data_IF_861705107141
#
_entry.id   IF_861705107141
#
_cell.length_a   1.000
_cell.length_b   1.000
_cell.length_c   1.000
_cell.angle_alpha   90.00
_cell.angle_beta   90.00
_cell.angle_gamma   90.00
#
_symmetry.space_group_name_H-M   'P 1'
#
loop_
_entity.id
_entity.type
_entity.pdbx_description
1 polymer ?
#
# COMPACT_ATOMS: atom_id res chain seq x y z
N UNK A 1 -60.35 2.97 5.51
CA UNK A 1 -59.22 3.27 4.92
C UNK A 1 -57.70 3.80 4.98
N UNK A 2 -56.93 3.08 5.70
CA UNK A 2 -55.68 4.05 6.24
C UNK A 2 -54.62 4.25 4.77
N UNK A 3 -54.23 5.49 4.46
CA UNK A 3 -53.32 5.45 3.36
C UNK A 3 -52.26 5.05 3.55
N UNK A 4 -51.24 4.84 3.27
CA UNK A 4 -49.78 4.09 3.60
C UNK A 4 -49.02 4.62 3.28
N UNK A 5 -48.58 6.03 4.21
CA UNK A 5 -47.33 6.94 3.59
C UNK A 5 -46.08 6.04 3.14
N UNK A 6 -45.80 6.11 1.84
CA UNK A 6 -44.50 5.84 1.40
C UNK A 6 -43.54 6.61 2.03
N UNK A 7 -42.81 6.55 3.29
CA UNK A 7 -41.25 6.81 3.21
C UNK A 7 -40.15 6.67 2.18
N UNK A 8 -40.26 8.04 1.95
CA UNK A 8 -39.37 7.81 0.52
C UNK A 8 -37.78 8.07 0.92
N UNK A 9 -37.37 6.84 1.62
CA UNK A 9 -36.06 7.02 2.14
C UNK A 9 -35.07 7.59 1.55
N UNK A 10 -34.18 8.48 2.45
CA UNK A 10 -32.98 9.57 1.66
C UNK A 10 -32.58 8.75 1.04
N UNK A 11 -31.26 8.76 0.41
CA UNK A 11 -30.57 7.63 0.07
C UNK A 11 -29.28 7.44 1.12
N UNK A 12 -29.25 6.19 1.69
CA UNK A 12 -28.29 5.93 2.81
C UNK A 12 -26.95 5.99 1.94
N UNK A 13 -25.88 6.81 2.33
CA UNK A 13 -24.60 6.80 1.90
C UNK A 13 -24.56 5.29 2.08
N UNK A 14 -23.58 4.42 1.22
CA UNK A 14 -22.77 3.34 1.33
C UNK A 14 -21.80 3.49 2.74
N UNK A 15 -22.24 2.65 3.61
CA UNK A 15 -20.89 2.07 5.47
C UNK A 15 -20.21 1.97 4.90
N UNK A 16 -20.02 1.64 4.04
CA UNK A 16 -18.23 1.10 3.81
C UNK A 16 -17.74 2.54 2.94
N UNK A 17 -18.14 2.85 1.68
CA UNK A 17 -17.77 4.17 1.05
C UNK A 17 -17.77 5.54 2.55
N UNK A 18 -18.60 5.66 3.18
CA UNK A 18 -18.49 6.34 4.48
C UNK A 18 -17.18 6.24 4.97
N UNK A 19 -16.48 4.84 5.62
CA UNK A 19 -15.77 4.50 6.39
C UNK A 19 -14.55 4.82 5.23
N UNK A 20 -14.39 4.31 4.33
CA UNK A 20 -13.65 4.70 3.00
C UNK A 20 -12.59 6.18 3.08
N UNK A 21 -14.02 6.75 3.00
CA UNK A 21 -13.52 8.71 2.70
C UNK A 21 -13.30 8.75 4.35
N UNK A 22 -13.59 8.00 5.10
CA UNK A 22 -12.86 8.87 6.75
C UNK A 22 -11.68 8.26 6.72
N UNK A 23 -11.19 7.49 6.58
CA UNK A 23 -9.78 6.53 6.72
C UNK A 23 -8.73 7.32 5.54
N UNK A 24 -9.19 7.62 4.48
CA UNK A 24 -8.76 8.83 3.46
C UNK A 24 -8.16 10.09 3.85
N UNK A 25 -9.74 10.47 4.40
CA UNK A 25 -9.48 12.22 4.95
C UNK A 25 -8.48 12.21 6.12
N UNK A 26 -8.89 11.21 7.01
CA UNK A 26 -7.60 11.06 8.19
C UNK A 26 -6.14 11.07 7.93
N UNK A 27 -6.02 9.73 6.71
CA UNK A 27 -4.71 9.69 5.93
C UNK A 27 -4.24 10.89 5.68
N UNK A 28 -4.87 11.66 4.67
CA UNK A 28 -4.87 13.24 3.98
C UNK A 28 -4.57 14.27 5.13
N UNK A 29 -5.32 14.16 6.35
CA UNK A 29 -5.28 15.46 7.28
C UNK A 29 -3.69 14.67 8.07
N UNK A 30 -3.23 14.09 8.47
CA UNK A 30 -2.11 13.12 9.24
C UNK A 30 -1.07 13.75 8.31
N UNK A 31 -0.81 13.79 6.86
CA UNK A 31 0.15 14.02 6.50
C UNK A 31 -0.21 15.10 5.81
N UNK A 32 -0.98 16.44 5.69
CA UNK A 32 -1.13 17.31 5.23
C UNK A 32 -0.05 18.42 5.00
N UNK A 33 0.54 18.84 6.62
CA UNK A 33 1.98 19.46 6.01
C UNK A 33 2.76 18.72 5.24
N UNK A 34 3.08 17.59 4.87
CA UNK A 34 3.94 16.94 3.99
C UNK A 34 3.51 16.94 2.47
N UNK A 35 2.05 16.96 2.44
CA UNK A 35 1.04 17.12 1.01
C UNK A 35 1.12 18.67 0.32
N UNK A 36 1.20 19.94 1.25
CA UNK A 36 0.54 20.88 1.13
C UNK A 36 2.13 22.08 1.19
N UNK A 37 3.19 20.88 1.40
CA UNK A 37 4.42 21.93 1.70
C UNK A 37 5.73 21.36 0.66
N UNK A 38 6.42 22.37 0.62
CA UNK A 38 7.52 21.28 0.11
C UNK A 38 8.92 20.85 0.93
N UNK A 39 8.24 20.29 2.33
CA UNK A 39 8.63 19.54 2.43
C UNK A 39 8.77 17.58 2.78
N UNK A 40 9.70 17.15 2.76
CA UNK A 40 10.18 16.17 2.07
C UNK A 40 10.29 14.80 3.37
N UNK A 41 10.50 13.66 3.07
CA UNK A 41 10.67 12.81 3.90
C UNK A 41 12.23 12.65 3.76
N UNK A 42 13.53 12.95 5.23
CA UNK A 42 14.92 12.74 4.68
C UNK A 42 15.74 11.75 6.19
N UNK A 43 14.72 10.95 6.67
CA UNK A 43 15.46 10.47 7.78
C UNK A 43 16.13 9.14 7.48
N UNK A 44 17.16 9.30 8.19
CA UNK A 44 17.82 7.77 7.65
C UNK A 44 18.20 7.71 6.59
N UNK A 45 17.70 6.29 6.14
CA UNK A 45 18.48 6.24 4.84
C UNK A 45 17.59 6.47 3.63
N UNK A 46 16.38 7.29 3.91
CA UNK A 46 15.33 7.53 2.84
C UNK A 46 16.41 8.52 2.10
N UNK A 47 17.40 9.37 2.40
CA UNK A 47 18.34 10.55 1.79
C UNK A 47 19.57 10.07 1.42
N UNK A 48 20.01 9.50 1.88
CA UNK A 48 21.14 9.26 2.14
C UNK A 48 21.57 7.62 1.10
N UNK A 49 19.86 6.76 0.69
CA UNK A 49 20.15 5.77 -0.05
C UNK A 49 19.26 5.75 -1.19
N UNK A 50 17.84 5.92 -0.38
CA UNK A 50 16.65 5.73 -1.47
C UNK A 50 16.37 6.49 -2.11
N UNK A 51 16.43 8.08 -2.01
CA UNK A 51 16.51 9.15 -2.42
C UNK A 51 17.31 9.16 -3.51
N UNK A 52 18.69 9.18 -3.66
CA UNK A 52 19.55 8.83 -4.91
C UNK A 52 19.25 7.70 -5.74
N UNK A 53 19.36 6.71 -5.00
CA UNK A 53 18.89 5.30 -6.25
C UNK A 53 17.66 5.65 -6.82
N UNK A 54 16.79 5.81 -6.36
CA UNK A 54 14.74 6.31 -6.98
C UNK A 54 15.57 7.11 -8.00
N UNK A 55 15.80 8.82 -7.56
CA UNK A 55 16.66 9.81 -8.82
C UNK A 55 16.92 8.85 -10.11
N UNK A 56 17.96 8.15 -10.23
CA UNK A 56 18.40 7.67 -10.94
C UNK A 56 18.48 6.64 -11.76
N UNK A 57 17.72 6.11 -11.17
CA UNK A 57 16.14 4.87 -11.97
C UNK A 57 15.10 5.61 -12.45
N UNK A 58 14.34 7.08 -12.38
CA UNK A 58 13.69 7.81 -12.94
C UNK A 58 14.24 8.45 -14.03
N UNK A 59 15.58 8.79 -13.50
CA UNK A 59 16.23 9.55 -14.97
C UNK A 59 16.48 8.89 -16.02
N UNK A 60 16.89 7.36 -15.81
CA UNK A 60 17.11 6.26 -16.96
C UNK A 60 15.73 5.90 -17.69
N UNK A 61 14.43 5.99 -16.68
CA UNK A 61 13.25 6.05 -17.60
C UNK A 61 12.84 7.20 -18.16
N UNK A 62 13.04 8.48 -18.41
CA UNK A 62 12.50 9.62 -18.33
C UNK A 62 13.67 9.73 -19.90
N UNK A 63 14.54 9.57 -19.85
CA UNK A 63 15.42 9.10 -21.10
C UNK A 63 15.49 7.76 -21.99
N UNK A 64 14.25 7.05 -21.90
CA UNK A 64 13.88 6.28 -22.95
C UNK A 64 14.60 4.79 -22.59
N UNK A 65 15.73 4.98 -21.33
CA UNK A 65 16.42 3.99 -21.48
C UNK A 65 16.18 2.69 -20.28
N UNK A 66 16.19 1.53 -20.30
CA UNK A 66 15.78 0.31 -19.17
C UNK A 66 16.86 0.46 -18.54
N UNK A 67 16.71 0.75 -16.88
CA UNK A 67 17.54 0.95 -15.98
C UNK A 67 18.28 -0.08 -15.87
N UNK A 68 19.40 -0.69 -16.52
CA UNK A 68 20.17 -1.83 -16.11
C UNK A 68 21.41 -0.94 -15.55
N UNK A 69 21.99 -0.18 -15.38
CA UNK A 69 23.55 -0.06 -14.75
C UNK A 69 23.98 1.47 -13.94
N UNK A 70 23.47 1.27 -12.78
CA UNK A 70 23.84 2.29 -12.05
C UNK A 70 25.88 2.78 -11.62
N UNK A 71 26.41 3.82 -12.81
CA UNK A 71 27.68 3.55 -12.51
C UNK A 71 27.99 4.48 -11.06
N UNK A 72 27.06 4.90 -10.31
CA UNK A 72 27.49 6.26 -9.74
C UNK A 72 27.79 5.54 -8.11
N UNK A 73 27.62 4.03 -8.12
CA UNK A 73 27.62 3.40 -6.75
C UNK A 73 28.90 2.11 -6.59
N UNK A 74 29.36 2.48 -5.81
CA UNK A 74 30.85 1.63 -5.40
C UNK A 74 32.14 1.85 -7.11
N UNK A 75 32.08 0.84 -7.43
CA UNK A 75 32.59 0.25 -9.43
C UNK A 75 31.23 0.28 -10.53
N UNK A 76 29.83 0.64 -10.00
CA UNK A 76 28.75 0.51 -10.47
C UNK A 76 28.37 -1.10 -10.12
N UNK A 77 27.02 -0.90 -10.21
CA UNK A 77 26.03 -2.16 -10.06
C UNK A 77 24.46 -2.58 -11.10
N UNK A 78 24.26 -3.33 -10.77
CA UNK A 78 23.10 -3.50 -11.61
C UNK A 78 21.86 -3.33 -10.45
N UNK A 79 20.81 -2.27 -11.94
CA UNK A 79 20.25 -1.71 -10.86
C UNK A 79 18.81 -2.84 -10.83
N UNK A 80 18.57 -3.83 -12.36
CA UNK A 80 17.10 -4.53 -11.98
C UNK A 80 17.98 -5.88 -10.62
N UNK A 81 18.90 -5.95 -10.59
CA UNK A 81 19.34 -7.24 -9.54
C UNK A 81 19.15 -6.46 -8.06
N UNK A 82 19.55 -4.86 -7.97
CA UNK A 82 19.10 -4.71 -6.38
C UNK A 82 17.72 -4.47 -6.00
N UNK A 83 17.43 -5.16 -4.93
CA UNK A 83 15.58 -4.85 -4.82
C UNK A 83 15.59 -3.57 -4.70
N UNK A 84 16.24 -2.86 -4.10
CA UNK A 84 16.31 -1.23 -3.66
C UNK A 84 15.55 -0.15 -4.36
N UNK A 85 16.22 -0.85 -5.48
CA UNK A 85 15.35 0.20 -6.69
C UNK A 85 14.05 0.03 -7.03
N UNK A 86 13.50 -1.14 -6.67
CA UNK A 86 12.02 -1.37 -6.87
C UNK A 86 11.61 -1.21 -8.03
N UNK A 87 12.59 -1.43 -9.38
CA UNK A 87 12.31 -1.07 -10.80
C UNK A 87 10.67 -0.93 -11.05
N UNK A 88 10.59 -2.16 -10.89
CA UNK A 88 8.78 -2.18 -11.59
C UNK A 88 8.03 -2.21 -10.43
N UNK A 89 7.83 -1.27 -9.29
CA UNK A 89 6.87 -1.20 -8.36
C UNK A 89 6.05 0.09 -9.14
N UNK A 90 4.77 -0.33 -8.70
CA UNK A 90 3.65 0.51 -9.45
C UNK A 90 3.75 1.93 -9.24
N UNK A 91 4.39 2.69 -7.93
CA UNK A 91 4.44 3.97 -7.45
C UNK A 91 5.59 4.77 -8.15
N UNK A 92 6.52 3.98 -8.86
CA UNK A 92 7.12 4.64 -9.88
C UNK A 92 6.26 5.31 -10.99
N UNK A 93 5.25 5.05 -11.19
CA UNK A 93 4.70 5.51 -12.42
C UNK A 93 3.86 6.86 -12.27
N UNK A 94 4.06 7.62 -10.90
CA UNK A 94 3.70 8.95 -10.69
C UNK A 94 4.89 9.90 -10.60
N UNK A 95 5.71 9.38 -10.94
CA UNK A 95 7.07 10.36 -11.78
C UNK A 95 6.84 10.34 -13.10
N UNK A 96 5.93 10.24 -14.07
CA UNK A 96 5.60 10.04 -15.32
C UNK A 96 4.73 11.79 -15.41
N UNK A 97 3.86 11.61 -14.43
CA UNK A 97 2.87 13.02 -14.30
C UNK A 97 3.39 13.85 -12.92
N UNK A 98 4.43 13.89 -12.24
CA UNK A 98 3.74 14.40 -11.21
C UNK A 98 5.68 14.80 -10.58
N UNK A 99 5.95 16.11 -10.59
CA UNK A 99 7.22 16.60 -10.38
C UNK A 99 8.06 15.58 -8.71
N UNK A 100 9.79 14.79 -9.23
CA UNK A 100 9.77 13.99 -8.25
C UNK A 100 9.99 14.40 -6.89
N UNK A 101 10.28 14.92 -6.29
CA UNK A 101 10.04 15.39 -5.03
C UNK A 101 8.14 14.82 -4.73
N UNK A 102 7.77 15.32 -5.46
CA UNK A 102 6.39 15.07 -4.96
C UNK A 102 5.66 13.75 -4.83
N UNK A 103 6.11 13.07 -6.22
CA UNK A 103 5.36 11.25 -6.47
C UNK A 103 6.96 10.67 -5.44
N UNK A 104 8.15 11.37 -5.35
CA UNK A 104 9.06 10.59 -4.22
C UNK A 104 7.77 10.99 -2.83
N UNK A 105 7.41 11.98 -2.50
CA UNK A 105 6.64 11.74 -0.55
C UNK A 105 4.99 11.15 -1.01
N UNK A 106 4.32 11.18 -2.25
CA UNK A 106 3.75 10.61 -2.22
C UNK A 106 3.52 8.91 -1.42
N UNK A 107 4.72 8.36 -2.40
CA UNK A 107 4.51 7.04 -2.14
C UNK A 107 4.78 6.67 -0.64
N UNK A 108 5.30 7.39 0.38
CA UNK A 108 5.21 7.70 1.88
C UNK A 108 4.16 7.82 2.36
N UNK A 109 3.12 8.62 1.52
CA UNK A 109 1.94 8.84 2.21
C UNK A 109 0.79 7.81 2.02
N UNK A 110 0.52 7.37 0.50
CA UNK A 110 -0.44 6.05 -0.19
C UNK A 110 -0.21 5.44 0.65
N UNK A 111 0.74 4.84 0.76
CA UNK A 111 1.16 3.00 1.46
C UNK A 111 0.44 2.87 2.84
N UNK A 112 -0.03 4.07 3.84
CA UNK A 112 -0.42 3.99 5.28
C UNK A 112 -2.17 3.82 5.17
N UNK A 113 -2.56 4.97 3.97
CA UNK A 113 -3.84 4.84 3.38
C UNK A 113 -4.22 3.59 3.07
N UNK A 114 -3.31 3.14 2.18
CA UNK A 114 -3.44 1.90 1.44
C UNK A 114 -3.77 0.70 2.22
N UNK A 115 -2.98 0.59 3.74
CA UNK A 115 -3.13 -0.47 5.01
C UNK A 115 -4.21 0.10 5.78
N UNK A 116 -4.65 0.99 5.92
CA UNK A 116 -6.09 1.30 6.90
C UNK A 116 -6.94 0.63 5.70
N UNK A 117 -6.86 1.07 4.54
CA UNK A 117 -8.27 0.64 3.55
C UNK A 117 -8.30 -0.71 3.55
N UNK A 118 -6.96 -1.58 3.19
CA UNK A 118 -6.76 -2.88 3.29
C UNK A 118 -7.44 -3.49 4.65
N UNK A 119 -6.76 -3.10 5.78
CA UNK A 119 -7.63 -4.05 7.37
C UNK A 119 -8.84 -3.28 7.40
N UNK A 120 -9.50 -2.29 7.01
CA UNK A 120 -10.92 -2.13 6.51
C UNK A 120 -11.42 -3.26 6.12
N UNK A 121 -11.15 -3.44 4.93
CA UNK A 121 -12.06 -4.29 4.13
C UNK A 121 -11.68 -5.49 4.56
N UNK A 122 -10.70 -6.16 5.31
CA UNK A 122 -10.23 -7.54 5.56
C UNK A 122 -10.88 -7.98 6.60
N UNK A 123 -11.42 -6.90 7.49
CA UNK A 123 -11.95 -6.87 8.67
C UNK A 123 -13.66 -7.04 8.66
N UNK A 124 -13.75 -6.17 7.47
CA UNK A 124 -15.17 -6.59 6.99
C UNK A 124 -15.65 -7.77 6.59
N UNK A 125 -14.84 -8.25 5.52
CA UNK A 125 -14.95 -9.71 5.49
C UNK A 125 -14.97 -11.17 6.38
N UNK A 126 -14.07 -11.12 7.39
CA UNK A 126 -14.36 -11.47 8.58
C UNK A 126 -15.66 -11.56 9.52
N UNK A 127 -16.69 -10.82 9.02
CA UNK A 127 -17.79 -10.36 9.37
C UNK A 127 -17.81 -9.39 10.51
N UNK A 128 -16.58 -8.20 10.80
CA UNK A 128 -16.73 -7.25 11.82
C UNK A 128 -17.63 -6.31 11.43
N UNK A 129 -18.36 -5.52 12.03
CA UNK A 129 -19.07 -4.58 12.13
C UNK A 129 -18.06 -2.85 11.73
N UNK A 130 -19.27 -2.04 10.50
CA UNK A 130 -18.29 -1.41 10.34
C UNK A 130 -17.72 -0.16 11.27
N UNK A 131 -18.46 -0.25 12.16
CA UNK A 131 -17.49 0.71 13.18
C UNK A 131 -16.16 0.16 13.84
N UNK A 132 -16.39 -1.17 14.02
CA UNK A 132 -15.74 -2.10 14.89
C UNK A 132 -14.42 -1.87 13.64
N UNK A 133 -14.85 -2.34 12.52
CA UNK A 133 -13.54 -2.23 11.30
C UNK A 133 -13.39 -1.16 10.87
N UNK A 134 -13.97 0.16 11.38
CA UNK A 134 -13.35 1.24 11.34
C UNK A 134 -12.28 2.27 12.46
N UNK A 135 -12.33 2.02 13.10
CA UNK A 135 -11.60 1.86 14.59
C UNK A 135 -10.60 1.03 14.17
N UNK A 136 -10.35 -0.11 14.32
CA UNK A 136 -9.43 -1.48 13.86
C UNK A 136 -8.64 -0.52 12.56
N UNK A 137 -9.29 -0.35 11.54
CA UNK A 137 -8.84 0.35 10.45
C UNK A 137 -7.73 1.26 11.02
N UNK A 138 -8.42 2.27 11.39
CA UNK A 138 -7.56 3.43 11.87
C UNK A 138 -5.98 3.13 12.67
N UNK A 139 -6.52 2.14 13.74
CA UNK A 139 -5.49 1.55 14.44
C UNK A 139 -4.48 1.20 13.85
N UNK A 140 -4.75 0.24 12.64
CA UNK A 140 -3.84 -0.46 11.94
C UNK A 140 -3.16 0.59 11.10
N UNK A 141 -3.40 1.83 10.68
CA UNK A 141 -2.97 2.35 9.68
C UNK A 141 -1.78 3.47 10.44
N UNK A 142 -1.97 3.96 11.68
CA UNK A 142 -1.54 4.91 12.53
C UNK A 142 -0.87 3.73 13.13
N UNK A 143 -0.49 2.67 12.92
CA UNK A 143 0.14 1.69 14.18
C UNK A 143 1.81 2.26 14.29
N UNK A 144 2.27 1.95 15.57
CA UNK A 144 3.64 2.32 15.65
C UNK A 144 4.31 1.43 14.49
N UNK A 145 4.03 0.12 14.14
CA UNK A 145 4.41 -0.78 13.23
C UNK A 145 4.52 0.15 11.94
N UNK A 146 3.68 0.81 11.10
CA UNK A 146 3.27 1.32 9.84
C UNK A 146 4.15 2.39 9.87
N UNK A 147 4.09 3.35 10.87
CA UNK A 147 4.86 4.58 11.37
C UNK A 147 5.72 4.39 11.39
N UNK A 148 6.55 3.12 11.89
CA UNK A 148 8.23 3.12 11.91
C UNK A 148 8.57 2.78 10.63
N UNK A 149 7.72 2.60 10.37
CA UNK A 149 8.09 1.75 8.45
C UNK A 149 8.09 3.02 7.36
N UNK A 150 7.62 4.68 7.69
CA UNK A 150 7.84 5.32 7.14
C UNK A 150 9.25 5.89 6.86
N UNK A 151 10.06 5.44 7.41
CA UNK A 151 11.83 5.77 7.57
C UNK A 151 12.64 4.63 6.10
N UNK A 152 12.09 3.31 5.82
CA UNK A 152 12.00 2.18 5.20
C UNK A 152 11.14 2.73 3.60
N UNK A 153 11.84 2.89 2.44
CA UNK A 153 10.98 2.59 1.24
C UNK A 153 10.90 1.50 0.71
N UNK A 154 11.20 0.74 0.50
CA UNK A 154 11.22 -0.38 0.43
C UNK A 154 10.22 -1.68 1.23
N UNK A 155 10.01 -1.33 2.69
CA UNK A 155 9.32 -1.87 3.79
C UNK A 155 7.45 -1.60 3.76
N UNK A 156 7.75 -0.38 3.36
CA UNK A 156 6.30 0.48 3.37
C UNK A 156 5.39 -0.51 2.93
N UNK A 157 5.93 -0.40 1.77
CA UNK A 157 4.94 -0.92 0.75
C UNK A 157 4.22 -2.69 0.95
N UNK A 158 5.29 -3.29 1.46
CA UNK A 158 5.04 -4.77 1.98
C UNK A 158 4.29 -4.83 3.29
N UNK A 159 3.88 -3.54 4.17
CA UNK A 159 3.57 -3.61 5.17
C UNK A 159 1.75 -3.80 4.74
N UNK A 160 1.93 -2.66 3.73
CA UNK A 160 0.73 -2.18 3.52
C UNK A 160 -0.10 -2.93 2.57
N UNK A 161 0.48 -3.69 1.72
CA UNK A 161 -0.01 -5.07 1.22
C UNK A 161 -1.00 -6.33 1.94
N UNK A 162 -0.20 -5.90 3.26
CA UNK A 162 -0.15 -7.29 4.03
C UNK A 162 -1.80 -7.94 4.24
N UNK A 163 -2.72 -6.63 4.58
CA UNK A 163 -4.37 -6.90 4.97
C UNK A 163 -4.87 -7.08 3.28
N UNK A 164 -4.73 -6.58 2.39
CA UNK A 164 -5.36 -6.61 1.16
C UNK A 164 -4.66 -8.28 0.66
N UNK A 165 -3.96 -8.77 1.03
CA UNK A 165 -3.27 -10.41 0.37
C UNK A 165 -4.22 -11.19 1.73
N UNK A 166 -4.24 -10.74 2.73
CA UNK A 166 -4.96 -11.51 3.30
C UNK A 166 -6.83 -11.14 3.06
N UNK A 167 -7.09 -9.64 2.72
CA UNK A 167 -8.92 -10.33 2.13
C UNK A 167 -8.53 -10.65 0.92
N UNK A 168 -7.57 -10.97 -0.41
CA UNK A 168 -7.69 -11.92 -1.62
C UNK A 168 -8.00 -13.49 -1.10
N UNK A 169 -6.66 -13.77 0.05
CA UNK A 169 -6.24 -15.19 0.04
C UNK A 169 -7.93 -15.59 0.75
N UNK A 170 -8.50 -15.16 1.78
CA UNK A 170 -9.92 -15.31 2.17
C UNK A 170 -10.94 -15.65 1.32
N UNK A 171 -10.86 -14.21 0.62
CA UNK A 171 -11.76 -14.42 -0.67
C UNK A 171 -11.35 -15.23 -1.92
N UNK A 172 -10.22 -15.86 -1.85
CA UNK A 172 -10.01 -17.31 -2.85
C UNK A 172 -10.58 -18.96 -1.81
N UNK A 173 -10.78 -18.75 -0.60
CA UNK A 173 -11.16 -19.47 0.17
C UNK A 173 -12.59 -19.57 -0.02
N UNK A 174 -13.43 -18.84 0.15
CA UNK A 174 -14.81 -18.22 0.28
C UNK A 174 -15.69 -18.60 -0.86
N UNK A 175 -15.32 -17.41 -1.90
CA UNK A 175 -15.98 -17.36 -2.62
C UNK A 175 -15.69 -17.30 -4.43
N UNK A 176 -15.48 -16.96 -5.32
CA UNK A 176 -15.11 -17.20 -7.00
C UNK A 176 -13.70 -17.51 -6.79
N UNK A 177 -13.34 -18.94 -6.62
CA UNK A 177 -11.65 -19.04 -6.38
C UNK A 177 -11.09 -18.52 -7.34
N UNK A 178 -11.36 -18.83 -8.44
CA UNK A 178 -10.40 -18.28 -9.84
C UNK A 178 -10.13 -16.36 -9.50
N UNK A 179 -11.27 -16.05 -9.74
CA UNK A 179 -11.05 -13.98 -9.96
C UNK A 179 -10.01 -13.47 -8.76
N UNK A 180 -10.44 -14.55 -7.43
CA UNK A 180 -9.83 -13.98 -6.21
C UNK A 180 -8.40 -14.79 -5.97
N UNK A 181 -8.41 -15.84 -6.53
CA UNK A 181 -6.44 -16.41 -7.02
C UNK A 181 -5.64 -15.18 -7.91
N UNK A 182 -6.70 -14.69 -8.58
CA UNK A 182 -6.07 -14.03 -9.85
C UNK A 182 -5.32 -12.67 -9.08
N UNK A 183 -6.19 -11.92 -8.13
CA UNK A 183 -5.87 -11.04 -7.36
C UNK A 183 -5.19 -11.23 -6.43
N UNK A 184 -5.13 -12.57 -5.86
CA UNK A 184 -4.06 -12.72 -5.06
C UNK A 184 -3.04 -13.21 -5.47
N UNK A 185 -2.29 -13.73 -6.30
CA UNK A 185 -1.24 -13.59 -7.61
C UNK A 185 -0.72 -12.07 -7.50
N UNK A 186 -1.60 -11.66 -8.22
CA UNK A 186 -1.31 -10.23 -8.24
C UNK A 186 -0.47 -9.30 -7.23
N UNK A 187 -1.37 -9.38 -6.26
CA UNK A 187 -0.65 -8.64 -5.21
C UNK A 187 0.36 -9.63 -4.61
N UNK A 188 0.73 -10.60 -4.31
CA UNK A 188 2.10 -11.62 -4.48
C UNK A 188 3.29 -11.04 -5.28
N UNK A 189 2.82 -10.71 -6.34
CA UNK A 189 3.51 -9.86 -7.36
C UNK A 189 3.94 -8.77 -6.73
N UNK A 190 3.44 -7.99 -6.98
CA UNK A 190 3.30 -6.48 -6.26
C UNK A 190 4.48 -6.81 -4.92
N UNK A 191 4.04 -7.59 -3.96
CA UNK A 191 4.28 -7.96 -2.92
C UNK A 191 6.23 -8.66 -3.48
N UNK A 192 6.67 -9.42 -4.23
CA UNK A 192 7.82 -10.06 -4.90
C UNK A 192 8.45 -8.26 -5.04
N UNK A 193 7.81 -8.08 -5.88
CA UNK A 193 8.57 -6.46 -6.35
C UNK A 193 8.99 -5.28 -5.50
N UNK A 194 8.35 -5.46 -4.28
CA UNK A 194 8.22 -4.39 -3.23
C UNK A 194 9.63 -5.15 -2.19
N UNK A 195 10.38 -6.31 -2.35
CA UNK A 195 11.46 -7.02 -2.21
C UNK A 195 11.56 -6.60 -0.82
N UNK A 196 10.76 -7.08 0.27
CA UNK A 196 10.91 -7.62 1.91
C UNK A 196 11.14 -9.03 1.84
N UNK A 197 12.14 -10.00 1.28
CA UNK A 197 12.10 -11.35 1.86
C UNK A 197 11.64 -11.82 3.29
N UNK A 198 11.88 -11.17 4.06
CA UNK A 198 11.37 -11.58 5.52
C UNK A 198 9.58 -11.36 5.60
N UNK A 199 9.17 -10.44 5.39
CA UNK A 199 7.91 -10.12 5.49
C UNK A 199 7.10 -11.57 4.46
N UNK A 200 8.04 -11.36 3.70
CA UNK A 200 7.25 -12.64 2.85
C UNK A 200 6.95 -14.03 3.25
N UNK A 201 8.23 -14.46 3.80
CA UNK A 201 8.04 -15.18 4.13
C UNK A 201 7.20 -15.75 5.98
N UNK A 202 7.31 -14.70 6.22
CA UNK A 202 6.16 -14.80 7.01
C UNK A 202 4.56 -14.45 6.86
N UNK A 203 4.64 -13.64 6.04
CA UNK A 203 3.02 -14.17 5.24
C UNK A 203 2.99 -15.27 4.58
N UNK A 204 3.47 -16.06 4.00
CA UNK A 204 3.59 -17.20 3.71
C UNK A 204 3.34 -18.19 4.32
N UNK A 205 4.13 -18.19 5.34
CA UNK A 205 3.89 -19.29 6.50
C UNK A 205 2.66 -18.65 7.51
N UNK A 206 2.37 -17.49 7.43
CA UNK A 206 0.71 -17.22 8.33
C UNK A 206 -0.44 -17.86 7.45
N UNK A 207 -0.23 -17.99 6.03
CA UNK A 207 -1.39 -18.14 5.19
C UNK A 207 -1.68 -19.22 5.25
N UNK A 208 -0.65 -20.08 4.84
CA UNK A 208 -0.02 -21.64 5.34
C UNK A 208 -1.26 -22.28 6.50
N UNK A 209 -0.40 -21.24 7.79
CA UNK A 209 -1.30 -22.01 8.71
C UNK A 209 -2.51 -22.02 8.58
N UNK A 210 -2.72 -20.84 8.00
CA UNK A 210 -4.46 -20.60 8.29
C UNK A 210 -5.04 -20.96 7.17
N UNK A 211 -4.34 -21.97 6.09
CA UNK A 211 -4.97 -22.72 5.55
C UNK A 211 -5.41 -24.18 5.65
N UNK A 212 -4.18 -24.31 6.32
CA UNK A 212 -4.38 -25.92 7.42
C UNK A 212 -5.23 -26.25 8.58
N UNK A 213 -5.67 -24.61 9.23
CA UNK A 213 -6.49 -24.82 10.47
C UNK A 213 -8.07 -24.81 10.02
N UNK A 214 -8.13 -24.42 8.82
CA UNK A 214 -9.45 -23.61 8.67
C UNK A 214 -10.21 -25.06 7.45
#
# INVERSE_FOLDING_TARGET
MLKKRSWHGKPRLNPDLLASLVIIGVGIFFFSDFLFSSKNFYFRDILNFHYPLRKILIESYSRGEFPLWNPFIYLGQPMLANPNYMAFYPTNLLHLFLPFNYAFKLHFILHPIMAGLGAYFLQRRLGICNVAALTGSLAYEFSGTVLSFLNLYNIIPAVALLPWIGYAFIGALREHWLRRSLLLGALLAIQIIALEPLMLQCLILTLAAFAIYH
#
